data_IF_913306836691
#
_entry.id   IF_913306836691
#
_cell.length_a   1.000
_cell.length_b   1.000
_cell.length_c   1.000
_cell.angle_alpha   90.00
_cell.angle_beta   90.00
_cell.angle_gamma   90.00
#
_symmetry.space_group_name_H-M   'P 1'
#
loop_
_entity.id
_entity.type
_entity.pdbx_description
1 polymer ?
#
# COMPACT_ATOMS: atom_id res chain seq x y z
N UNK A 1 2.12 16.44 -1.62
CA UNK A 1 2.01 15.80 -0.53
C UNK A 1 2.13 14.07 -1.02
N UNK A 2 3.51 13.94 -1.89
CA UNK A 2 4.08 12.28 -2.21
C UNK A 2 3.68 11.27 -1.51
N UNK A 3 2.48 10.72 -1.09
CA UNK A 3 2.40 10.13 0.46
C UNK A 3 2.74 8.12 0.20
N UNK A 4 3.51 8.01 -0.85
CA UNK A 4 4.15 6.77 -1.24
C UNK A 4 6.00 6.86 -1.70
N UNK A 5 6.16 7.82 -1.03
CA UNK A 5 7.86 7.60 -1.73
C UNK A 5 8.49 5.98 -1.72
N UNK A 6 8.78 5.19 -2.67
CA UNK A 6 9.51 4.37 -2.90
C UNK A 6 9.50 3.04 -2.32
N UNK A 7 8.26 3.01 -2.15
CA UNK A 7 7.73 1.46 -1.13
C UNK A 7 7.75 1.32 -0.02
N UNK A 8 7.95 2.28 0.83
CA UNK A 8 7.65 2.65 2.77
C UNK A 8 6.45 1.89 2.75
N UNK A 9 6.18 1.01 3.39
CA UNK A 9 4.44 0.80 3.70
C UNK A 9 4.14 1.92 4.45
N UNK A 10 2.76 2.40 4.94
CA UNK A 10 2.05 3.35 5.51
C UNK A 10 2.35 2.72 7.05
N UNK A 11 3.05 1.57 7.51
CA UNK A 11 2.83 0.76 8.62
C UNK A 11 4.18 1.50 9.19
N UNK A 12 5.27 2.20 9.03
CA UNK A 12 6.23 3.34 9.56
C UNK A 12 5.87 4.32 10.43
N UNK A 13 4.96 5.00 9.81
CA UNK A 13 4.57 6.57 10.07
C UNK A 13 3.28 6.86 10.96
N UNK A 14 3.06 5.70 11.44
CA UNK A 14 1.92 6.24 12.79
C UNK A 14 1.80 4.83 13.91
N UNK A 15 2.54 5.56 15.29
CA UNK A 15 2.67 4.33 16.13
C UNK A 15 1.74 4.33 17.10
N UNK A 16 2.10 3.48 18.16
CA UNK A 16 1.00 3.03 18.89
C UNK A 16 0.77 4.44 20.04
N UNK A 17 1.82 5.42 20.39
CA UNK A 17 2.04 6.24 20.71
C UNK A 17 1.07 7.44 20.28
N UNK A 18 0.96 7.47 18.88
CA UNK A 18 0.43 8.92 18.42
C UNK A 18 -1.36 8.64 18.70
N UNK A 19 -1.83 7.06 19.03
CA UNK A 19 -2.92 7.49 19.31
C UNK A 19 -3.12 6.84 21.37
N UNK A 20 -1.94 6.81 21.85
CA UNK A 20 -2.16 6.71 23.24
C UNK A 20 -2.80 7.09 24.43
N UNK A 21 -3.25 7.35 25.13
CA UNK A 21 -4.04 7.76 26.34
C UNK A 21 -3.10 7.84 27.75
N UNK A 22 -3.04 8.98 28.14
CA UNK A 22 -1.62 9.14 29.67
C UNK A 22 -2.48 8.14 30.68
N UNK A 23 -1.15 7.24 30.97
CA UNK A 23 -1.97 6.63 32.07
C UNK A 23 -2.01 7.44 33.97
N UNK A 24 -2.58 6.94 34.70
CA UNK A 24 -3.00 7.48 35.63
C UNK A 24 -2.67 6.82 36.42
N UNK A 25 -1.94 6.74 38.05
CA UNK A 25 -1.50 5.75 38.64
C UNK A 25 -2.20 6.40 39.99
N UNK A 26 -2.70 5.35 40.68
CA UNK A 26 -3.09 5.60 42.28
C UNK A 26 -1.94 5.63 43.31
N UNK A 27 -2.33 5.78 44.24
CA UNK A 27 -1.40 5.07 45.58
C UNK A 27 -1.72 4.28 46.01
N UNK A 28 -1.10 2.80 46.56
CA UNK A 28 -0.74 1.91 47.55
C UNK A 28 -1.68 1.77 48.14
N UNK A 29 -1.40 2.79 48.91
CA UNK A 29 -2.12 3.34 50.37
C UNK A 29 -3.80 3.92 50.10
N UNK A 30 -4.14 4.71 48.81
CA UNK A 30 -5.56 5.04 48.88
C UNK A 30 -6.71 3.69 48.92
N UNK A 31 -7.61 4.62 49.43
CA UNK A 31 -8.97 3.47 49.67
C UNK A 31 -9.22 2.47 48.49
N UNK A 32 -9.67 1.09 48.44
CA UNK A 32 -10.13 0.37 47.45
C UNK A 32 -11.30 0.90 47.34
N UNK A 33 -11.97 0.78 48.00
CA UNK A 33 -13.48 1.41 47.49
C UNK A 33 -13.52 2.99 46.60
N UNK A 34 -13.14 3.60 47.01
CA UNK A 34 -12.94 5.13 46.42
C UNK A 34 -12.33 4.79 45.61
N UNK A 35 -11.60 3.71 45.06
CA UNK A 35 -10.58 3.70 43.63
C UNK A 35 -11.67 2.78 43.11
N UNK A 36 -12.48 2.14 43.15
CA UNK A 36 -13.52 0.89 42.58
C UNK A 36 -14.79 2.08 41.95
N UNK A 37 -15.12 3.22 42.77
CA UNK A 37 -16.18 4.19 43.04
C UNK A 37 -15.85 5.18 41.39
N UNK A 38 -14.88 5.51 41.39
CA UNK A 38 -14.34 6.21 40.61
C UNK A 38 -13.66 5.35 39.48
N UNK A 39 -13.23 4.11 39.61
CA UNK A 39 -13.46 3.45 38.20
C UNK A 39 -14.80 2.90 37.11
N UNK A 40 -15.63 2.80 38.34
CA UNK A 40 -17.14 2.54 37.74
C UNK A 40 -17.39 4.14 37.22
N UNK A 41 -17.42 5.08 38.00
CA UNK A 41 -17.85 6.42 37.29
C UNK A 41 -17.61 6.65 36.25
N UNK A 42 -16.17 6.52 36.07
CA UNK A 42 -15.56 6.70 35.11
C UNK A 42 -15.68 5.98 34.07
N UNK A 43 -16.27 4.23 33.92
CA UNK A 43 -16.41 3.34 33.38
C UNK A 43 -15.36 2.59 32.36
N UNK A 44 -13.71 2.46 33.47
CA UNK A 44 -12.45 1.84 32.70
C UNK A 44 -12.38 0.48 33.66
N UNK A 45 -11.78 -0.56 33.19
CA UNK A 45 -11.91 -2.33 34.08
C UNK A 45 -10.48 -2.10 34.71
N UNK A 46 -9.55 -1.48 34.62
CA UNK A 46 -8.13 -1.67 35.02
C UNK A 46 -7.30 0.32 35.33
N UNK A 47 -7.11 -0.19 36.50
CA UNK A 47 -6.03 1.23 37.07
C UNK A 47 -4.81 0.71 36.95
N UNK A 48 -3.84 1.56 37.20
CA UNK A 48 -2.38 1.92 37.34
C UNK A 48 -2.17 2.07 38.82
N UNK A 49 -1.23 1.45 39.46
CA UNK A 49 -0.48 1.69 40.89
C UNK A 49 1.00 2.05 41.10
N UNK A 50 1.11 2.50 41.71
CA UNK A 50 2.62 3.78 41.69
C UNK A 50 3.52 2.28 41.89
N UNK A 51 4.45 1.96 41.30
CA UNK A 51 5.30 0.57 41.54
C UNK A 51 5.31 -0.43 39.99
N UNK A 52 4.52 0.20 39.34
CA UNK A 52 4.05 -1.10 37.97
C UNK A 52 3.30 -1.99 38.56
N UNK A 53 2.54 -1.67 39.29
CA UNK A 53 0.95 -2.97 39.50
C UNK A 53 -0.18 -2.57 38.62
N UNK A 54 -0.82 -3.54 38.88
CA UNK A 54 -2.70 -2.90 38.24
C UNK A 54 -3.54 -3.14 39.11
N UNK A 55 -4.55 -2.82 39.13
CA UNK A 55 -5.83 -3.30 39.88
C UNK A 55 -6.66 -3.31 38.85
N UNK A 56 -8.05 -4.28 38.90
CA UNK A 56 -8.87 -4.40 37.98
C UNK A 56 -10.14 -4.17 38.81
N UNK A 57 -10.98 -3.48 38.39
CA UNK A 57 -12.34 -2.94 38.69
C UNK A 57 -12.99 -4.04 39.32
N UNK A 58 -13.34 -5.60 39.20
CA UNK A 58 -13.79 -6.67 39.39
C UNK A 58 -13.48 -7.14 40.39
N UNK A 59 -11.87 -6.71 40.65
CA UNK A 59 -11.14 -7.52 41.92
C UNK A 59 -11.93 -6.34 43.32
N UNK A 60 -12.28 -5.21 43.04
CA UNK A 60 -12.21 -4.16 43.96
C UNK A 60 -14.20 -4.58 43.92
N UNK A 61 -14.41 -4.92 43.51
CA UNK A 61 -16.28 -5.00 43.93
C UNK A 61 -16.89 -5.79 44.88
N UNK A 62 -17.15 -4.86 46.07
CA UNK A 62 -17.12 -5.61 47.40
C UNK A 62 -16.08 -5.30 48.47
N UNK A 63 -15.49 -4.76 48.24
CA UNK A 63 -14.78 -4.43 49.07
C UNK A 63 -14.70 -3.63 50.52
N UNK A 64 -14.41 -3.88 51.68
CA UNK A 64 -14.30 -3.46 52.39
C UNK A 64 -14.18 -1.83 52.69
N UNK A 65 -14.64 -1.04 53.47
CA UNK A 65 -14.40 0.37 53.56
C UNK A 65 -12.62 0.93 53.62
N UNK A 66 -12.70 0.19 54.49
CA UNK A 66 -11.01 0.45 55.08
C UNK A 66 -10.04 -0.18 53.97
N UNK A 67 -10.59 -1.04 53.27
CA UNK A 67 -9.22 -1.93 52.68
C UNK A 67 -8.32 -1.17 51.43
N UNK A 68 -7.51 -1.32 52.09
CA UNK A 68 -6.19 -1.00 50.86
C UNK A 68 -6.16 -1.05 49.69
N UNK A 69 -5.67 -0.62 48.63
CA UNK A 69 -5.51 -0.14 47.06
C UNK A 69 -4.77 -1.70 46.96
N UNK A 70 -3.29 -1.69 47.95
CA UNK A 70 -2.28 -2.49 47.58
C UNK A 70 -2.64 -4.23 47.90
N UNK A 71 -3.56 -4.54 48.67
CA UNK A 71 -4.34 -6.04 48.70
C UNK A 71 -4.70 -6.25 47.83
N UNK A 72 -5.01 -5.56 46.45
CA UNK A 72 -5.42 -6.23 45.28
C UNK A 72 -4.59 -5.55 43.94
N UNK A 73 -3.52 -5.82 44.57
CA UNK A 73 -2.69 -5.52 43.22
C UNK A 73 -1.56 -6.67 43.01
N UNK A 74 -2.23 -6.80 41.68
CA UNK A 74 -1.24 -7.99 40.31
C UNK A 74 -0.35 -7.34 39.97
N UNK A 75 0.68 -7.59 39.18
CA UNK A 75 1.38 -7.48 38.28
C UNK A 75 1.26 -7.23 37.13
N UNK A 76 1.84 -6.53 36.29
CA UNK A 76 0.77 -6.19 34.70
C UNK A 76 1.09 -6.91 34.04
N UNK A 77 0.66 -7.70 34.07
CA UNK A 77 0.74 -9.41 32.83
C UNK A 77 1.37 -8.76 31.12
N UNK A 78 2.68 -9.27 30.91
CA UNK A 78 3.43 -9.15 30.20
C UNK A 78 2.77 -8.83 28.50
N UNK A 79 1.51 -9.88 28.36
CA UNK A 79 1.07 -10.08 26.90
C UNK A 79 0.27 -8.73 26.72
N UNK A 80 0.21 -7.93 27.46
CA UNK A 80 -0.38 -6.06 27.74
C UNK A 80 0.55 -5.18 27.22
N UNK A 81 2.05 -5.47 28.01
CA UNK A 81 3.01 -4.56 27.59
C UNK A 81 3.64 -4.80 26.05
N UNK A 82 3.69 -3.66 24.97
CA UNK A 82 4.20 -3.49 24.08
C UNK A 82 4.81 -2.13 24.26
N UNK A 83 6.00 -2.51 22.91
CA UNK A 83 7.02 -1.39 23.25
C UNK A 83 5.94 0.51 22.53
N UNK A 84 6.26 1.04 22.90
CA UNK A 84 5.98 2.28 22.92
C UNK A 84 6.27 2.87 21.41
N UNK A 85 6.68 2.12 20.73
CA UNK A 85 7.54 2.71 18.62
C UNK A 85 6.86 1.57 18.36
N UNK A 86 5.68 0.40 18.92
CA UNK A 86 4.53 -0.36 18.25
C UNK A 86 4.37 0.08 16.86
N UNK A 87 4.08 -0.33 16.00
CA UNK A 87 3.82 0.37 14.74
C UNK A 87 2.06 0.28 14.72
N UNK A 88 1.13 1.06 14.14
CA UNK A 88 0.04 1.10 14.48
C UNK A 88 -1.18 -0.14 13.76
N UNK A 89 -0.49 -0.66 13.19
CA UNK A 89 -0.90 -1.89 12.22
C UNK A 89 -0.81 -2.53 13.11
N UNK A 90 0.32 -2.81 13.55
CA UNK A 90 0.60 -4.41 15.13
C UNK A 90 -0.35 -4.28 16.20
N UNK A 91 -0.40 -2.73 17.13
CA UNK A 91 -1.39 -2.18 17.85
C UNK A 91 -2.71 -2.43 17.27
N UNK A 92 -3.47 -2.32 16.34
CA UNK A 92 -4.45 -2.64 15.46
C UNK A 92 -5.12 -4.65 15.57
N UNK A 93 -3.83 -5.32 15.54
CA UNK A 93 -3.73 -6.87 15.53
C UNK A 93 -3.69 -6.98 17.04
N UNK A 94 -3.23 -6.34 17.89
CA UNK A 94 -2.73 -6.59 19.09
C UNK A 94 -4.44 -6.44 19.97
N UNK A 95 -4.78 -5.18 19.42
CA UNK A 95 -5.96 -4.91 20.40
C UNK A 95 -7.35 -5.87 19.57
N UNK A 96 -7.13 -6.67 18.54
CA UNK A 96 -8.32 -7.88 18.58
C UNK A 96 -8.18 -8.44 19.21
N UNK A 97 -7.25 -9.12 20.18
CA UNK A 97 -6.55 -10.12 20.64
C UNK A 97 -6.92 -9.77 22.43
N UNK A 98 -6.46 -8.74 22.33
CA UNK A 98 -6.43 -7.79 23.68
C UNK A 98 -7.02 -6.78 24.46
N UNK A 99 -8.05 -6.26 25.23
CA UNK A 99 -8.83 -5.14 25.26
C UNK A 99 -8.78 -3.89 25.35
N UNK A 100 -6.47 -3.94 25.82
CA UNK A 100 -6.57 -2.76 26.04
C UNK A 100 -4.71 -3.14 26.04
N UNK A 101 -3.46 -2.12 25.68
CA UNK A 101 -2.31 -2.63 25.92
C UNK A 101 -1.47 -1.65 26.48
N UNK A 102 -0.55 -1.63 26.95
CA UNK A 102 0.29 -0.51 27.84
C UNK A 102 1.63 -0.51 26.77
N UNK A 103 1.86 0.86 26.99
CA UNK A 103 3.43 1.03 25.99
C UNK A 103 4.32 1.62 27.25
N UNK A 104 5.27 0.29 26.31
CA UNK A 104 6.69 0.78 27.55
C UNK A 104 7.80 1.54 27.11
N UNK A 105 8.27 2.34 27.56
CA UNK A 105 9.67 2.51 27.11
C UNK A 105 10.61 2.16 28.18
N UNK A 106 11.36 0.63 28.15
CA UNK A 106 12.31 0.01 29.10
C UNK A 106 11.28 -0.33 30.16
N UNK A 107 11.47 -0.03 31.63
CA UNK A 107 10.96 -0.26 32.52
C UNK A 107 9.41 0.74 32.88
N UNK A 108 9.50 1.71 31.37
CA UNK A 108 8.69 2.95 32.01
C UNK A 108 7.54 2.84 31.25
N UNK A 109 6.07 2.89 32.14
CA UNK A 109 4.80 2.78 31.15
C UNK A 109 4.39 4.20 30.89
N UNK A 110 4.60 4.39 29.40
CA UNK A 110 4.34 5.53 28.63
C UNK A 110 3.17 5.65 28.64
N UNK A 111 2.65 5.22 28.52
CA UNK A 111 0.63 5.54 28.03
C UNK A 111 -0.06 3.62 27.88
N UNK A 112 -1.31 4.25 27.58
CA UNK A 112 -2.35 2.58 27.33
C UNK A 112 -2.87 3.00 25.94
N UNK A 113 -2.95 2.19 25.43
CA UNK A 113 -3.75 2.26 24.51
C UNK A 113 -5.03 1.11 24.40
N UNK A 114 -6.72 1.62 24.02
CA UNK A 114 -7.84 0.59 24.59
C UNK A 114 -8.24 1.06 22.82
N UNK A 115 -9.43 0.31 22.88
CA UNK A 115 -10.70 0.19 21.49
C UNK A 115 -11.12 1.54 21.04
N UNK A 116 -11.23 2.29 22.06
CA UNK A 116 -12.14 3.73 22.57
C UNK A 116 -10.74 4.75 21.79
N UNK A 117 -9.34 4.48 21.83
CA UNK A 117 -8.03 5.31 21.17
C UNK A 117 -8.58 5.17 19.66
N UNK A 118 -8.83 4.27 19.16
CA UNK A 118 -9.20 4.17 17.71
C UNK A 118 -10.17 4.98 17.57
N UNK A 119 -10.54 5.61 18.44
CA UNK A 119 -11.94 7.19 17.32
C UNK A 119 -11.06 7.86 17.47
N UNK A 120 -9.84 8.31 18.02
CA UNK A 120 -8.81 9.15 17.90
C UNK A 120 -8.56 9.55 16.52
N UNK A 121 -8.15 11.26 15.68
CA UNK A 121 -7.64 11.60 14.39
C UNK A 121 -7.03 10.66 13.80
N UNK A 122 -5.58 10.81 14.41
CA UNK A 122 -4.40 9.33 14.13
C UNK A 122 -5.03 7.84 13.41
N UNK A 123 -5.67 7.31 14.20
CA UNK A 123 -6.07 5.91 13.72
C UNK A 123 -7.29 6.27 12.71
N UNK A 124 -7.72 7.02 12.65
CA UNK A 124 -8.61 7.44 11.63
C UNK A 124 -8.09 7.64 10.35
N UNK A 125 -7.23 8.67 10.39
CA UNK A 125 -6.12 8.73 9.39
C UNK A 125 -5.48 7.20 8.78
N UNK A 126 -5.06 6.53 9.54
CA UNK A 126 -4.13 5.50 9.13
C UNK A 126 -5.18 5.07 8.61
N UNK A 127 -6.37 4.21 9.24
CA UNK A 127 -6.85 3.77 8.67
C UNK A 127 -7.64 3.75 6.91
N UNK A 128 -8.26 5.30 6.51
CA UNK A 128 -8.29 5.94 5.57
C UNK A 128 -7.31 5.74 4.56
N UNK A 129 -5.91 5.67 4.86
CA UNK A 129 -4.80 5.37 4.29
C UNK A 129 -4.76 4.19 3.46
N UNK A 130 -4.99 3.52 4.49
CA UNK A 130 -5.14 1.57 3.64
C UNK A 130 -6.12 1.38 2.97
N UNK A 131 -7.87 2.10 3.05
CA UNK A 131 -8.50 1.81 2.37
C UNK A 131 -8.33 2.57 0.63
N UNK A 132 -7.34 3.59 1.20
CA UNK A 132 -7.26 4.68 -0.46
C UNK A 132 -5.70 3.63 -0.86
N UNK A 133 -4.83 2.92 -0.58
CA UNK A 133 -3.90 2.49 -0.69
C UNK A 133 -4.77 0.98 -1.27
N UNK A 134 -5.26 0.27 -0.99
CA UNK A 134 -5.97 -0.67 -1.28
C UNK A 134 -6.99 -0.22 -2.89
N UNK A 135 -7.88 0.72 -3.10
CA UNK A 135 -8.09 1.43 -3.78
C UNK A 135 -7.35 1.90 -5.11
N UNK A 136 -6.30 2.06 -4.98
CA UNK A 136 -5.11 2.30 -6.06
C UNK A 136 -4.46 0.87 -6.19
N UNK A 137 -4.15 0.14 -5.73
CA UNK A 137 -4.10 -1.48 -5.74
C UNK A 137 -4.68 -2.33 -6.79
N UNK A 138 -6.36 -2.38 -6.63
CA UNK A 138 -6.80 -2.88 -6.74
C UNK A 138 -7.46 -2.03 -8.52
N UNK A 139 -7.29 -0.63 -8.61
CA UNK A 139 -7.49 -0.26 -10.21
C UNK A 139 -6.28 -0.88 -10.57
N UNK A 140 -4.86 -0.68 -10.12
CA UNK A 140 -3.84 -1.83 -11.28
C UNK A 140 -4.30 -3.07 -11.59
N UNK A 141 -4.57 -3.72 -10.80
CA UNK A 141 -4.91 -5.01 -10.80
C UNK A 141 -5.84 -5.49 -12.09
N UNK A 142 -7.32 -4.66 -11.85
CA UNK A 142 -8.19 -4.47 -12.54
C UNK A 142 -7.94 -4.04 -13.93
N UNK A 143 -6.75 -3.12 -14.09
CA UNK A 143 -6.04 -2.54 -15.38
C UNK A 143 -5.68 -3.71 -15.97
N UNK A 144 -4.47 -4.24 -15.06
CA UNK A 144 -3.98 -5.57 -15.84
C UNK A 144 -4.54 -6.89 -16.22
N UNK A 145 -5.72 -7.19 -15.40
CA UNK A 145 -6.70 -8.26 -16.03
C UNK A 145 -7.92 -8.01 -17.17
N UNK A 146 -7.86 -6.81 -17.23
CA UNK A 146 -8.54 -6.05 -18.57
C UNK A 146 -8.50 -5.76 -19.19
N UNK A 147 -7.11 -5.55 -20.01
CA UNK A 147 -6.40 -4.61 -20.66
C UNK A 147 -6.77 -2.95 -20.88
N UNK A 148 -7.04 -2.79 -19.95
CA UNK A 148 -7.74 -1.05 -19.59
C UNK A 148 -7.03 -0.34 -18.89
N UNK A 149 -6.12 0.01 -18.73
CA UNK A 149 -5.21 0.71 -17.78
C UNK A 149 -6.29 1.74 -17.20
N UNK A 150 -6.38 1.99 -15.53
CA UNK A 150 -6.92 3.11 -15.06
C UNK A 150 -6.09 3.75 -14.39
N UNK A 151 -6.22 5.11 -14.15
CA UNK A 151 -5.44 5.62 -13.45
C UNK A 151 -5.58 5.56 -12.05
N UNK A 152 -4.22 5.86 -10.74
CA UNK A 152 -4.51 5.50 -9.47
C UNK A 152 -5.49 6.56 -8.93
N UNK A 153 -5.20 7.76 -9.61
CA UNK A 153 -6.32 8.69 -8.67
C UNK A 153 -7.46 8.78 -9.61
N UNK A 154 -8.98 8.63 -8.61
CA UNK A 154 -10.57 8.64 -9.08
C UNK A 154 -10.08 10.32 -10.17
N UNK A 155 -10.56 10.04 -11.30
CA UNK A 155 -11.07 11.14 -12.11
C UNK A 155 -12.22 12.32 -11.55
N UNK A 156 -12.24 13.44 -11.53
CA UNK A 156 -13.09 14.00 -11.10
C UNK A 156 -14.51 13.77 -12.26
N UNK A 157 -15.78 13.67 -11.61
CA UNK A 157 -16.99 13.70 -12.07
C UNK A 157 -16.83 14.86 -13.07
N UNK A 158 -17.04 14.74 -14.62
CA UNK A 158 -17.01 15.40 -15.35
C UNK A 158 -16.23 15.46 -16.60
N UNK A 159 -15.05 15.06 -16.21
CA UNK A 159 -13.82 14.73 -17.72
C UNK A 159 -14.20 13.07 -18.65
N UNK A 160 -14.71 12.25 -17.60
CA UNK A 160 -15.21 11.19 -18.68
C UNK A 160 -16.44 11.54 -19.79
N UNK A 161 -17.42 12.23 -19.13
CA UNK A 161 -18.62 12.18 -19.89
C UNK A 161 -18.20 12.92 -21.21
N UNK A 162 -16.90 13.79 -21.69
CA UNK A 162 -16.44 14.11 -22.82
C UNK A 162 -15.70 13.64 -23.66
N UNK A 163 -15.47 12.43 -23.03
CA UNK A 163 -14.42 11.50 -24.10
C UNK A 163 -15.26 10.20 -24.83
N UNK A 164 -16.66 10.53 -24.95
CA UNK A 164 -17.74 9.85 -25.44
C UNK A 164 -17.78 8.14 -25.22
N UNK A 165 -16.92 7.91 -24.24
CA UNK A 165 -16.92 6.66 -23.66
C UNK A 165 -18.01 6.50 -23.09
N UNK A 166 -19.61 5.96 -23.16
CA UNK A 166 -20.41 5.42 -21.91
C UNK A 166 -20.35 4.64 -20.80
N UNK A 167 -19.09 4.75 -20.28
CA UNK A 167 -18.37 4.06 -19.77
C UNK A 167 -18.27 4.56 -18.21
N UNK A 168 -19.53 4.26 -17.10
CA UNK A 168 -19.38 4.96 -16.17
C UNK A 168 -18.01 5.43 -15.33
N UNK A 169 -17.74 6.19 -15.46
CA UNK A 169 -16.40 7.15 -14.73
C UNK A 169 -16.29 5.95 -13.03
N UNK A 170 -15.01 5.61 -13.18
CA UNK A 170 -14.27 4.96 -11.93
C UNK A 170 -13.92 5.28 -10.54
N UNK A 171 -15.57 6.33 -9.94
CA UNK A 171 -14.91 7.60 -9.39
C UNK A 171 -14.53 6.99 -8.11
N UNK A 172 -15.17 5.70 -7.39
CA UNK A 172 -14.89 5.45 -6.29
C UNK A 172 -14.47 4.12 -6.16
N UNK A 173 -13.97 3.46 -4.59
CA UNK A 173 -13.60 2.31 -4.48
C UNK A 173 -14.33 1.05 -4.49
N UNK A 174 -16.37 1.86 -4.42
CA UNK A 174 -17.18 0.66 -5.00
C UNK A 174 -17.36 0.37 -6.57
N UNK A 175 -16.76 1.16 -6.94
CA UNK A 175 -16.20 0.90 -8.76
C UNK A 175 -15.07 -0.31 -8.92
N UNK A 176 -14.19 -0.19 -8.24
CA UNK A 176 -12.81 -0.70 -8.72
C UNK A 176 -13.42 -1.85 -7.87
N UNK A 177 -13.88 -2.26 -6.40
CA UNK A 177 -14.08 -3.62 -5.40
C UNK A 177 -15.93 -4.29 -6.72
N UNK A 178 -16.26 -3.30 -7.22
CA UNK A 178 -17.19 -4.13 -8.21
C UNK A 178 -16.59 -5.01 -9.68
N UNK A 179 -15.59 -4.04 -10.11
CA UNK A 179 -15.16 -4.66 -11.15
C UNK A 179 -14.07 -5.91 -11.16
N UNK A 180 -13.04 -5.46 -9.53
CA UNK A 180 -12.60 -6.68 -9.26
C UNK A 180 -13.34 -8.14 -9.11
N UNK A 181 -14.59 -7.47 -8.26
CA UNK A 181 -15.62 -8.85 -7.80
C UNK A 181 -15.76 -9.75 -8.81
N UNK A 182 -15.86 -9.27 -10.53
CA UNK A 182 -16.29 -10.10 -11.79
C UNK A 182 -15.28 -10.58 -12.60
N UNK A 183 -13.86 -10.56 -12.21
CA UNK A 183 -13.02 -11.28 -12.27
C UNK A 183 -12.12 -12.74 -11.55
N UNK A 184 -12.76 -13.70 -12.12
CA UNK A 184 -12.59 -14.82 -11.24
C UNK A 184 -10.99 -15.03 -10.96
N UNK A 185 -10.32 -15.03 -12.07
CA UNK A 185 -8.97 -15.02 -12.33
C UNK A 185 -7.87 -14.31 -10.91
N UNK A 186 -8.64 -13.13 -11.34
CA UNK A 186 -8.32 -12.28 -10.07
C UNK A 186 -8.42 -12.62 -8.61
N UNK A 187 -9.67 -12.90 -8.42
CA UNK A 187 -10.64 -13.18 -6.97
C UNK A 187 -9.33 -14.23 -6.56
N UNK A 188 -9.33 -15.67 -7.61
CA UNK A 188 -8.60 -16.65 -7.10
C UNK A 188 -7.06 -16.16 -6.74
N UNK A 189 -6.25 -15.41 -7.66
CA UNK A 189 -4.84 -15.55 -7.41
C UNK A 189 -5.18 -14.38 -6.23
N UNK A 190 -6.05 -13.62 -5.48
CA UNK A 190 -5.84 -12.85 -4.24
C UNK A 190 -6.68 -13.46 -3.23
N UNK A 191 -6.78 -14.86 -3.42
CA UNK A 191 -7.63 -16.00 -2.32
C UNK A 191 -8.87 -15.96 -1.46
N UNK A 192 -9.58 -15.16 -2.08
CA UNK A 192 -10.87 -14.92 -2.42
C UNK A 192 -11.98 -15.52 -2.87
N UNK A 193 -13.16 -16.26 -2.16
CA UNK A 193 -14.37 -16.39 -2.86
C UNK A 193 -15.01 -15.01 -3.56
N UNK A 194 -15.86 -15.22 -4.50
CA UNK A 194 -16.68 -13.74 -5.35
C UNK A 194 -17.57 -13.67 -3.69
N UNK A 195 -18.00 -14.47 -3.19
CA UNK A 195 -18.95 -13.99 -1.75
C UNK A 195 -18.16 -13.74 -0.86
N UNK A 196 -17.42 -13.94 -0.16
CA UNK A 196 -15.84 -13.60 0.50
C UNK A 196 -15.71 -12.09 -0.02
N UNK A 197 -15.48 -11.57 -1.23
CA UNK A 197 -14.55 -10.59 -1.66
C UNK A 197 -15.80 -9.85 -1.72
N UNK A 198 -17.06 -9.57 -2.17
CA UNK A 198 -18.03 -8.74 -2.37
C UNK A 198 -18.92 -7.95 -0.96
N UNK A 199 -18.52 -9.20 0.15
CA UNK A 199 -19.05 -9.08 1.63
C UNK A 199 -17.75 -8.00 2.58
N UNK A 200 -16.42 -8.50 2.07
CA UNK A 200 -15.63 -7.88 2.31
C UNK A 200 -15.64 -6.12 1.81
N UNK A 201 -15.67 -6.46 0.45
CA UNK A 201 -15.72 -5.12 -0.26
C UNK A 201 -16.46 -3.99 -0.05
N UNK A 202 -17.90 -4.13 0.00
CA UNK A 202 -19.11 -3.72 1.24
C UNK A 202 -19.09 -3.00 1.97
N UNK A 203 -18.31 -3.75 3.05
CA UNK A 203 -17.98 -2.99 4.51
C UNK A 203 -16.68 -2.22 4.36
N UNK A 204 -15.61 -2.62 3.20
CA UNK A 204 -14.64 -1.41 3.33
C UNK A 204 -15.22 0.16 2.19
N UNK A 205 -16.01 -0.04 1.54
CA UNK A 205 -17.06 1.17 0.89
C UNK A 205 -17.48 1.90 1.89
N UNK A 206 -18.53 1.02 2.71
CA UNK A 206 -18.86 2.08 3.58
C UNK A 206 -18.16 2.61 4.52
N UNK A 207 -17.43 2.20 5.49
CA UNK A 207 -16.24 2.14 6.35
C UNK A 207 -15.19 3.59 5.56
N UNK A 208 -14.80 3.23 4.44
CA UNK A 208 -14.29 4.24 3.81
C UNK A 208 -15.30 5.99 3.60
N UNK A 209 -16.55 5.68 3.44
CA UNK A 209 -17.08 6.97 3.27
C UNK A 209 -17.91 7.41 4.87
N UNK A 210 -17.74 6.54 5.70
CA UNK A 210 -18.03 7.02 6.81
C UNK A 210 -16.74 7.82 7.36
N UNK A 211 -15.31 7.16 7.33
CA UNK A 211 -14.29 7.85 7.51
C UNK A 211 -14.67 9.35 6.72
N UNK A 212 -14.56 9.65 5.78
CA UNK A 212 -14.73 10.66 4.94
C UNK A 212 -15.68 11.56 5.48
N UNK A 213 -16.17 11.53 6.01
CA UNK A 213 -17.61 11.92 6.42
C UNK A 213 -17.36 12.50 8.06
N UNK A 214 -15.89 12.56 8.29
CA UNK A 214 -15.39 12.80 10.25
C UNK A 214 -15.80 12.14 11.18
N UNK A 215 -16.59 10.99 10.93
CA UNK A 215 -17.26 10.26 11.68
C UNK A 215 -16.17 9.36 12.59
N UNK A 216 -16.46 9.25 13.77
CA UNK A 216 -15.36 8.95 14.41
C UNK A 216 -15.58 7.05 14.57
N UNK A 217 -14.39 6.59 14.33
CA UNK A 217 -14.33 5.05 14.14
C UNK A 217 -15.39 4.11 15.20
N UNK A 218 -15.71 4.84 16.71
CA UNK A 218 -16.75 4.07 16.99
C UNK A 218 -18.05 4.23 17.94
N UNK A 219 -18.33 5.65 17.40
CA UNK A 219 -18.85 6.49 17.75
C UNK A 219 -20.50 6.39 17.55
N UNK A 220 -21.02 6.38 16.22
CA UNK A 220 -22.42 6.30 15.86
C UNK A 220 -22.85 4.90 15.58
N UNK A 221 -22.25 3.64 15.94
CA UNK A 221 -22.88 2.78 15.87
C UNK A 221 -22.14 1.46 16.88
N UNK A 222 -23.27 1.20 18.38
CA UNK A 222 -22.45 0.58 19.23
C UNK A 222 -22.33 -0.69 18.75
N UNK A 223 -22.36 -1.10 17.93
CA UNK A 223 -22.33 -2.79 17.23
C UNK A 223 -20.63 -2.35 16.30
N UNK A 224 -20.71 -1.01 15.93
CA UNK A 224 -19.74 -0.61 15.31
C UNK A 224 -18.64 0.32 16.15
N UNK A 225 -17.84 -0.60 17.57
CA UNK A 225 -16.10 -0.89 17.67
C UNK A 225 -16.14 -1.60 16.63
N UNK A 226 -14.59 -0.74 15.54
CA UNK A 226 -14.53 -1.19 14.89
C UNK A 226 -14.40 -2.67 14.60
N UNK A 227 -14.49 -3.61 13.68
CA UNK A 227 -14.72 -4.72 13.97
C UNK A 227 -13.14 -4.96 13.81
N UNK A 228 -12.40 -4.99 14.37
CA UNK A 228 -11.12 -4.56 14.12
C UNK A 228 -10.71 -5.66 12.80
N UNK A 229 -11.19 -7.48 13.07
CA UNK A 229 -11.22 -8.08 12.36
C UNK A 229 -11.61 -7.93 10.99
N UNK A 230 -12.29 -7.20 10.85
CA UNK A 230 -12.86 -6.52 9.50
C UNK A 230 -11.93 -5.94 8.55
N UNK A 231 -11.18 -4.92 9.74
CA UNK A 231 -10.07 -3.86 9.27
C UNK A 231 -8.69 -4.83 9.09
N UNK A 232 -8.42 -5.87 9.43
CA UNK A 232 -7.28 -6.86 9.92
C UNK A 232 -7.98 -7.37 8.20
N UNK A 233 -9.08 -7.57 7.86
CA UNK A 233 -9.15 -8.81 6.82
C UNK A 233 -8.90 -7.52 5.51
N UNK A 234 -9.27 -6.23 5.37
CA UNK A 234 -9.17 -5.14 4.84
C UNK A 234 -7.82 -5.21 4.65
N UNK A 235 -6.95 -5.04 5.45
CA UNK A 235 -5.64 -4.86 5.50
C UNK A 235 -4.66 -6.05 4.89
N UNK A 236 -5.31 -7.54 5.10
CA UNK A 236 -4.51 -8.48 4.61
C UNK A 236 -5.32 -8.19 3.53
N UNK A 237 -6.04 -8.07 2.94
CA UNK A 237 -6.60 -7.78 1.03
C UNK A 237 -5.46 -6.71 0.38
N UNK A 238 -5.54 -5.58 1.14
CA UNK A 238 -4.60 -4.53 0.49
C UNK A 238 -3.06 -5.29 0.47
N UNK A 239 -2.99 -5.96 1.55
CA UNK A 239 -1.10 -6.48 1.74
C UNK A 239 -1.12 -7.56 0.42
N UNK A 240 -2.00 -8.15 0.30
CA UNK A 240 -2.29 -9.54 -0.94
C UNK A 240 -2.15 -8.54 -2.15
N UNK A 241 -3.08 -7.56 -2.41
CA UNK A 241 -2.99 -6.60 -3.86
C UNK A 241 -1.54 -6.40 -3.87
N UNK A 242 -1.23 -5.77 -2.85
CA UNK A 242 0.07 -5.00 -3.38
C UNK A 242 1.05 -6.26 -3.66
N UNK A 243 1.34 -7.03 -3.03
CA UNK A 243 2.57 -8.49 -3.92
C UNK A 243 2.02 -8.64 -4.68
N UNK A 244 0.76 -9.22 -4.83
CA UNK A 244 0.20 -9.49 -6.44
C UNK A 244 1.10 -8.41 -7.69
N UNK A 245 0.45 -7.07 -7.49
CA UNK A 245 0.78 -6.02 -8.13
C UNK A 245 2.61 -6.24 -8.36
N UNK A 246 3.47 -6.62 -7.47
CA UNK A 246 4.63 -6.38 -7.59
C UNK A 246 5.10 -7.86 -8.33
N UNK A 247 4.59 -8.90 -8.11
CA UNK A 247 4.86 -10.00 -9.15
C UNK A 247 3.92 -10.52 -9.83
N UNK A 248 3.67 -9.74 -10.76
CA UNK A 248 2.75 -9.96 -12.34
C UNK A 248 3.28 -10.74 -13.57
N UNK A 249 3.14 -12.19 -12.84
CA UNK A 249 4.17 -12.68 -14.27
C UNK A 249 3.50 -12.35 -15.36
N UNK A 250 2.44 -12.05 -15.83
CA UNK A 250 1.41 -11.22 -17.05
C UNK A 250 2.03 -10.26 -16.95
N UNK A 251 2.41 -9.17 -16.82
CA UNK A 251 3.38 -8.02 -16.92
C UNK A 251 4.55 -8.20 -17.73
N UNK A 252 5.25 -8.98 -16.99
CA UNK A 252 6.46 -9.72 -16.86
C UNK A 252 6.60 -10.67 -18.41
N UNK A 253 5.98 -10.93 -18.98
CA UNK A 253 4.79 -11.85 -19.84
C UNK A 253 5.10 -10.71 -20.90
N UNK A 254 4.18 -9.37 -21.04
CA UNK A 254 3.91 -8.53 -21.95
C UNK A 254 5.18 -7.70 -22.28
N UNK A 255 5.89 -7.37 -21.42
CA UNK A 255 7.18 -7.18 -21.58
C UNK A 255 8.06 -7.64 -22.25
N UNK A 256 7.89 -9.01 -22.10
CA UNK A 256 8.79 -9.77 -22.84
C UNK A 256 8.35 -10.48 -24.13
N UNK A 257 7.04 -9.98 -24.69
CA UNK A 257 6.53 -9.77 -25.88
C UNK A 257 6.48 -8.88 -26.66
N UNK A 258 7.11 -7.48 -25.83
CA UNK A 258 6.82 -6.03 -26.67
C UNK A 258 8.02 -5.88 -27.94
N UNK A 259 7.65 -5.70 -29.41
CA UNK A 259 8.49 -4.96 -30.31
C UNK A 259 9.13 -3.82 -29.64
N UNK A 260 10.58 -3.69 -30.24
CA UNK A 260 11.08 -2.39 -30.06
C UNK A 260 11.44 -2.33 -31.41
N UNK A 261 10.99 -0.76 -31.96
CA UNK A 261 11.09 -0.20 -33.13
C UNK A 261 11.68 0.93 -33.16
N UNK A 262 12.82 1.23 -34.15
CA UNK A 262 13.44 2.64 -34.51
C UNK A 262 11.54 4.23 -34.61
N UNK A 263 11.97 5.13 -34.09
CA UNK A 263 10.90 5.97 -34.02
C UNK A 263 10.76 6.65 -35.30
N UNK A 264 12.11 6.66 -36.56
CA UNK A 264 11.66 7.32 -37.22
C UNK A 264 11.47 6.24 -38.46
N UNK A 265 12.13 5.16 -38.21
CA UNK A 265 12.17 3.88 -39.33
C UNK A 265 11.55 2.81 -39.41
N UNK A 266 11.07 1.92 -39.96
CA UNK A 266 10.45 0.48 -39.70
C UNK A 266 11.19 -0.13 -39.26
N UNK A 267 12.92 0.39 -38.86
CA UNK A 267 13.61 -1.16 -38.39
C UNK A 267 13.38 -1.53 -37.07
N UNK A 268 13.23 -3.18 -37.13
CA UNK A 268 12.65 -3.41 -35.70
C UNK A 268 14.36 -3.73 -35.10
N UNK A 269 14.70 -3.63 -33.91
CA UNK A 269 15.53 -3.91 -32.77
C UNK A 269 15.08 -5.09 -31.99
N UNK A 270 14.11 -5.04 -31.87
CA UNK A 270 13.59 -6.49 -31.00
C UNK A 270 12.49 -6.82 -31.32
N UNK A 271 11.96 -8.28 -31.38
CA UNK A 271 10.96 -8.88 -32.53
C UNK A 271 10.98 -9.48 -33.17
N UNK A 272 9.71 -10.07 -33.83
CA UNK A 272 9.99 -10.60 -35.16
C UNK A 272 10.81 -9.40 -36.53
N UNK A 273 11.53 -10.42 -37.20
CA UNK A 273 12.63 -9.46 -37.84
C UNK A 273 13.45 -8.66 -37.69
N UNK A 274 14.34 -8.62 -36.39
CA UNK A 274 14.55 -7.46 -35.70
C UNK A 274 16.70 -7.90 -36.60
N UNK A 275 16.81 -6.42 -36.59
CA UNK A 275 18.10 -5.80 -37.72
C UNK A 275 18.91 -6.42 -36.46
N UNK A 276 20.24 -6.29 -36.89
CA UNK A 276 21.70 -6.13 -35.79
C UNK A 276 21.49 -4.72 -35.42
N UNK A 277 22.10 -4.65 -34.07
CA UNK A 277 21.40 -3.53 -32.96
C UNK A 277 22.65 -2.51 -33.50
N UNK A 278 22.18 -1.37 -33.62
CA UNK A 278 22.88 0.10 -34.05
C UNK A 278 24.09 -0.01 -33.09
N UNK A 279 24.13 0.24 -31.67
CA UNK A 279 25.62 -0.57 -31.17
C UNK A 279 25.95 -1.56 -30.43
N UNK A 280 27.08 -1.68 -30.07
CA UNK A 280 27.79 -2.71 -29.17
C UNK A 280 27.20 -2.99 -28.21
N UNK A 281 26.58 -4.79 -28.31
CA UNK A 281 25.80 -4.81 -26.89
C UNK A 281 26.71 -5.04 -25.55
N UNK A 282 26.38 -4.61 -24.70
CA UNK A 282 24.53 -4.69 -24.75
C UNK A 282 23.85 -3.28 -24.67
N UNK A 283 22.49 -3.41 -25.13
CA UNK A 283 22.06 -2.16 -26.11
C UNK A 283 21.21 -1.89 -24.63
N UNK A 284 20.98 -1.26 -24.16
CA UNK A 284 19.50 -0.79 -22.97
C UNK A 284 18.45 0.11 -23.65
N UNK A 285 17.17 -0.02 -23.16
CA UNK A 285 15.90 0.25 -23.98
C UNK A 285 14.95 0.89 -22.11
N UNK A 286 15.25 2.38 -22.31
CA UNK A 286 14.43 3.05 -21.23
C UNK A 286 13.64 3.94 -21.69
N UNK A 287 12.40 3.73 -20.97
CA UNK A 287 11.30 5.22 -21.19
C UNK A 287 11.64 5.78 -19.92
N UNK A 288 10.54 7.09 -19.68
CA UNK A 288 9.96 7.40 -18.70
C UNK A 288 8.42 7.80 -18.45
N UNK A 289 7.36 7.18 -19.94
CA UNK A 289 6.22 6.81 -19.59
C UNK A 289 5.87 6.15 -18.75
N UNK A 290 4.57 6.85 -17.95
CA UNK A 290 3.69 5.54 -17.13
C UNK A 290 4.45 5.05 -16.09
N UNK A 291 5.02 6.00 -14.74
CA UNK A 291 5.43 5.07 -13.95
C UNK A 291 4.62 4.36 -13.10
N UNK A 292 5.35 3.38 -13.02
CA UNK A 292 4.93 2.07 -12.27
C UNK A 292 3.32 1.72 -12.55
N UNK A 293 3.47 1.33 -14.02
CA UNK A 293 2.26 1.66 -14.88
C UNK A 293 0.72 2.36 -14.71
N UNK A 294 1.26 3.55 -13.74
CA UNK A 294 0.25 4.70 -13.83
C UNK A 294 0.18 5.44 -15.38
N UNK A 295 -1.23 5.01 -15.47
CA UNK A 295 -1.28 5.85 -16.53
C UNK A 295 -1.51 7.36 -16.39
N UNK A 296 -0.69 8.17 -17.26
CA UNK A 296 -0.24 9.49 -17.37
C UNK A 296 -0.95 9.80 -18.76
N UNK A 297 -1.19 11.70 -18.86
CA UNK A 297 -1.82 12.46 -19.94
C UNK A 297 -0.58 12.26 -20.43
N UNK A 298 -0.36 11.99 -21.79
CA UNK A 298 0.32 12.47 -23.14
C UNK A 298 1.24 13.02 -23.06
N UNK A 299 0.91 15.02 -22.39
CA UNK A 299 1.91 15.62 -22.00
C UNK A 299 2.92 15.73 -20.74
N UNK A 300 2.26 15.06 -20.03
CA UNK A 300 2.83 14.93 -18.87
C UNK A 300 4.11 13.17 -19.13
N UNK A 301 3.49 12.46 -20.24
CA UNK A 301 4.58 11.73 -20.55
C UNK A 301 5.29 11.93 -20.99
N UNK A 302 5.72 12.76 -22.12
CA UNK A 302 6.31 13.70 -23.21
C UNK A 302 7.35 14.55 -22.30
N UNK A 303 7.19 15.28 -21.55
CA UNK A 303 7.81 15.87 -20.48
C UNK A 303 8.74 15.17 -20.13
N UNK A 304 8.23 14.41 -19.04
CA UNK A 304 9.29 13.57 -18.40
C UNK A 304 10.44 12.39 -18.99
N UNK A 305 9.56 12.24 -20.68
CA UNK A 305 10.20 11.40 -21.41
C UNK A 305 11.32 12.87 -22.09
N UNK A 306 11.16 13.78 -22.40
CA UNK A 306 12.38 15.04 -22.83
C UNK A 306 13.44 14.78 -21.01
N UNK A 307 12.98 15.31 -20.19
CA UNK A 307 13.60 15.08 -18.97
C UNK A 307 14.58 14.03 -18.81
N UNK A 308 14.43 12.37 -19.32
CA UNK A 308 14.92 11.46 -18.99
C UNK A 308 16.11 11.27 -20.40
N UNK A 309 15.57 11.62 -21.95
CA UNK A 309 17.02 12.20 -22.97
C UNK A 309 17.74 13.21 -22.57
N UNK A 310 17.25 14.46 -22.05
CA UNK A 310 18.33 15.21 -20.94
C UNK A 310 19.69 14.41 -20.24
N UNK A 311 18.66 13.98 -19.32
CA UNK A 311 19.89 13.07 -18.51
C UNK A 311 20.65 12.32 -19.39
N UNK A 312 20.21 11.21 -20.55
CA UNK A 312 20.80 10.41 -20.97
C UNK A 312 21.86 11.11 -21.88
N UNK A 313 21.99 12.23 -22.22
CA UNK A 313 22.47 12.75 -23.40
C UNK A 313 24.02 13.49 -22.66
N UNK A 314 23.74 13.71 -20.91
CA UNK A 314 24.74 14.22 -20.38
C UNK A 314 25.88 12.79 -20.13
N UNK A 315 25.03 11.26 -20.28
CA UNK A 315 25.93 10.25 -19.77
C UNK A 315 26.45 9.54 -21.04
N UNK A 316 26.15 9.71 -22.35
CA UNK A 316 25.95 8.65 -23.64
C UNK A 316 25.75 9.75 -24.66
N UNK A 317 26.69 9.64 -25.96
CA UNK A 317 26.37 10.66 -27.19
C UNK A 317 25.68 8.57 -27.78
N UNK A 318 25.74 7.74 -27.53
CA UNK A 318 24.91 6.57 -28.44
C UNK A 318 23.56 6.46 -28.07
N UNK A 319 22.75 7.60 -28.53
CA UNK A 319 21.22 7.25 -28.45
C UNK A 319 20.25 7.29 -29.51
N UNK A 320 19.28 6.21 -29.73
CA UNK A 320 18.70 6.40 -30.50
C UNK A 320 17.00 6.67 -29.79
N UNK A 321 16.67 7.13 -30.72
CA UNK A 321 14.38 7.26 -30.02
C UNK A 321 14.33 6.52 -30.45
N UNK A 322 13.51 5.09 -29.87
CA UNK A 322 12.52 4.33 -29.93
C UNK A 322 11.38 3.94 -29.83
N UNK A 323 10.65 3.20 -30.27
CA UNK A 323 8.89 2.85 -29.65
C UNK A 323 8.92 1.51 -29.35
N UNK A 324 8.24 1.45 -27.75
CA UNK A 324 8.27 0.02 -27.14
C UNK A 324 7.01 -0.26 -27.55
N UNK A 325 6.59 -1.42 -27.97
CA UNK A 325 4.67 -1.38 -28.83
C UNK A 325 4.29 -2.79 -28.29
N UNK A 326 3.20 -2.94 -28.38
CA UNK A 326 2.77 -4.07 -28.04
C UNK A 326 2.44 -5.33 -29.63
N UNK A 327 2.78 -6.61 -29.87
CA UNK A 327 2.76 -6.77 -31.08
C UNK A 327 1.59 -6.97 -31.78
N UNK A 328 0.01 -6.59 -31.24
CA UNK A 328 -0.83 -5.99 -31.96
C UNK A 328 -0.95 -4.68 -31.73
N UNK A 329 0.08 -3.65 -31.89
CA UNK A 329 0.13 -1.98 -32.06
C UNK A 329 -1.15 -1.54 -31.26
N UNK A 330 -1.75 -1.79 -30.25
CA UNK A 330 -2.49 -1.77 -29.50
C UNK A 330 -2.00 -0.55 -28.17
N UNK A 331 -0.85 -0.81 -27.87
CA UNK A 331 0.25 -0.15 -27.06
C UNK A 331 1.04 0.44 -27.76
N UNK A 332 1.61 1.47 -27.56
CA UNK A 332 3.06 2.26 -27.53
C UNK A 332 3.50 3.15 -27.08
N UNK A 333 4.38 3.27 -26.86
CA UNK A 333 5.39 4.05 -25.58
C UNK A 333 6.94 4.82 -26.63
N UNK A 334 6.98 5.88 -26.34
CA UNK A 334 8.25 6.55 -26.92
C UNK A 334 9.47 6.27 -25.55
N UNK A 335 10.36 5.89 -26.45
CA UNK A 335 11.67 4.98 -25.35
C UNK A 335 13.20 5.34 -25.79
N UNK A 336 14.00 5.69 -25.10
CA UNK A 336 15.72 5.79 -25.74
C UNK A 336 16.11 4.03 -25.58
N UNK A 337 17.11 3.94 -26.73
CA UNK A 337 17.96 2.89 -26.85
C UNK A 337 19.01 3.23 -26.58
N UNK A 338 19.97 3.01 -25.72
CA UNK A 338 21.26 3.56 -25.17
C UNK A 338 22.60 2.54 -25.53
N UNK A 339 23.44 3.11 -25.72
CA UNK A 339 24.81 1.90 -26.09
C UNK A 339 25.58 2.41 -25.12
N UNK A 340 27.15 1.67 -24.79
CA UNK A 340 28.03 2.20 -23.89
C UNK A 340 27.79 2.63 -22.50
N UNK A 341 26.58 2.41 -21.72
CA UNK A 341 26.63 2.75 -20.95
C UNK A 341 26.34 1.08 -19.42
N UNK A 342 26.85 2.09 -18.37
CA UNK A 342 27.05 0.15 -17.46
C UNK A 342 25.62 0.31 -17.08
N UNK A 343 25.26 -1.06 -17.21
CA UNK A 343 23.79 -1.29 -16.42
C UNK A 343 23.16 -0.53 -15.03
N UNK A 344 24.06 -0.34 -14.25
CA UNK A 344 23.62 -0.02 -12.91
C UNK A 344 23.69 1.63 -13.12
N UNK A 345 24.49 2.37 -13.87
CA UNK A 345 23.81 3.70 -14.14
C UNK A 345 22.13 3.97 -14.79
N UNK A 346 22.04 2.60 -16.08
CA UNK A 346 20.85 2.88 -15.86
C UNK A 346 19.47 2.37 -15.28
N UNK A 347 19.88 1.66 -14.81
CA UNK A 347 19.09 1.03 -13.31
C UNK A 347 18.72 2.26 -12.41
N UNK A 348 20.11 2.79 -12.31
CA UNK A 348 19.42 3.96 -11.36
C UNK A 348 18.94 5.25 -11.85
N UNK A 349 18.94 5.43 -13.35
CA UNK A 349 17.72 5.97 -13.96
C UNK A 349 16.70 5.85 -13.98
N UNK A 350 16.43 4.62 -14.19
CA UNK A 350 15.14 3.90 -14.25
C UNK A 350 14.05 3.88 -13.13
N UNK A 351 15.10 3.75 -12.01
CA UNK A 351 14.33 4.19 -10.73
C UNK A 351 14.00 5.28 -10.37
N UNK A 352 15.02 6.29 -10.90
CA UNK A 352 14.47 8.14 -10.91
C UNK A 352 13.43 8.44 -11.60
N UNK A 353 13.06 7.56 -12.68
CA UNK A 353 11.59 8.07 -13.59
C UNK A 353 10.41 6.60 -13.06
N UNK A 354 10.83 6.26 -11.83
CA UNK A 354 10.18 5.08 -11.25
C UNK A 354 9.10 4.40 -12.45
N UNK A 355 10.55 3.53 -13.11
CA UNK A 355 10.23 2.69 -14.08
C UNK A 355 10.01 1.19 -13.14
N UNK A 356 9.62 0.47 -13.65
CA UNK A 356 9.88 -1.23 -13.15
C UNK A 356 10.74 -1.76 -13.83
N UNK A 357 11.52 -1.71 -14.72
CA UNK A 357 12.27 -2.48 -15.80
C UNK A 357 12.79 -1.85 -16.78
N UNK A 358 13.63 -2.24 -17.29
CA UNK A 358 14.42 -1.83 -18.52
C UNK A 358 14.51 -2.88 -19.92
N UNK A 359 14.81 -2.78 -20.71
CA UNK A 359 14.96 -4.07 -21.75
C UNK A 359 16.70 -3.87 -21.61
N UNK A 360 17.33 -4.99 -21.48
CA UNK A 360 18.78 -5.38 -21.93
C UNK A 360 18.70 -5.92 -23.40
N UNK A 361 19.11 -5.45 -23.97
CA UNK A 361 19.11 -6.28 -26.44
C UNK A 361 20.65 -6.52 -26.17
N UNK A 362 20.96 -7.62 -26.21
CA UNK A 362 21.79 -8.76 -26.57
C UNK A 362 21.56 -8.85 -28.05
N UNK A 363 23.05 -9.47 -28.65
CA UNK A 363 23.15 -10.25 -30.15
C UNK A 363 21.79 -11.18 -30.50
N UNK A 364 21.12 -12.03 -29.62
CA UNK A 364 20.47 -13.00 -30.09
C UNK A 364 19.36 -12.70 -28.62
N UNK A 365 19.45 -12.23 -27.51
CA UNK A 365 18.71 -12.00 -25.97
C UNK A 365 17.95 -10.61 -26.46
N UNK A 366 16.52 -10.66 -25.74
CA UNK A 366 15.84 -9.50 -25.25
C UNK A 366 15.94 -10.12 -23.76
N UNK A 367 16.17 -9.37 -22.73
CA UNK A 367 16.01 -9.36 -21.19
C UNK A 367 15.05 -8.52 -20.86
N UNK A 368 13.95 -8.67 -19.93
CA UNK A 368 13.75 -7.42 -19.06
C UNK A 368 14.35 -7.46 -17.77
N UNK A 369 14.88 -6.60 -17.30
CA UNK A 369 15.57 -6.06 -16.01
C UNK A 369 14.89 -5.25 -15.06
N UNK A 370 14.34 -5.84 -14.11
CA UNK A 370 13.72 -5.21 -13.05
C UNK A 370 14.96 -3.84 -12.66
N UNK A 371 14.15 -2.73 -12.10
CA UNK A 371 15.48 -2.08 -11.27
C UNK A 371 16.23 -2.38 -10.51
N UNK A 372 16.27 -3.68 -9.64
CA UNK A 372 17.17 -4.30 -8.76
C UNK A 372 18.23 -4.85 -9.36
N UNK A 373 18.35 -4.93 -10.78
CA UNK A 373 19.20 -5.88 -11.82
C UNK A 373 19.08 -7.31 -11.92
N UNK A 374 17.67 -7.95 -11.26
CA UNK A 374 17.17 -9.31 -11.62
C UNK A 374 16.79 -9.14 -13.01
N UNK A 375 16.88 -10.12 -13.88
CA UNK A 375 15.96 -10.98 -15.18
C UNK A 375 14.84 -11.68 -14.82
N UNK A 376 13.68 -10.99 -15.27
CA UNK A 376 12.52 -11.26 -14.61
C UNK A 376 11.78 -11.78 -16.03
N UNK A 377 11.96 -11.72 -16.88
CA UNK A 377 11.99 -12.77 -18.37
C UNK A 377 13.02 -12.57 -19.39
N UNK A 378 13.15 -13.68 -20.39
CA UNK A 378 13.59 -13.92 -21.61
C UNK A 378 12.84 -13.81 -22.44
N UNK A 379 13.33 -13.44 -23.54
CA UNK A 379 13.31 -14.13 -25.34
C UNK A 379 14.27 -13.57 -25.88
N UNK A 380 13.90 -14.29 -26.94
CA UNK A 380 14.81 -14.19 -28.36
C UNK A 380 14.68 -12.70 -28.76
N UNK A 381 15.57 -12.27 -29.31
CA UNK A 381 15.67 -10.96 -29.58
C UNK A 381 14.97 -11.10 -31.14
N UNK A 382 15.34 -11.81 -31.95
CA UNK A 382 15.07 -11.94 -33.54
C UNK A 382 14.23 -13.53 -33.37
N UNK A 383 13.04 -13.69 -33.14
CA UNK A 383 12.51 -14.40 -33.76
C UNK A 383 12.18 -14.61 -35.46
N UNK A 384 12.70 -15.42 -35.89
CA UNK A 384 12.83 -16.32 -36.92
C UNK A 384 11.34 -16.28 -37.61
#
# INVERSE_FOLDING_TARGET
MTVYDYGRTPEHWLLAQDIASPVRYADPSDSALEQFEWMAANDFDVAFVTGGAVVFRNRLSGVAEHAKLAEFTEPLPDKHCVPHDLSLSDTFAKLAATPWLVLTDGSQICGIVTPEDLAKPAASAFAFAHLITLERVLRRLVGSYTNQPLGDEPQPPGIAQIAGHAGTGMHHLSHVVNRAGRLPELLAELGYSKSEFRKLGRWAIGFRNHLAHARRLNHDDPQAQIALGRFLQVQKLMLRAIALVEDRKQVWQAFSDSVIRDHSSSTVWAGPGAFELPFSAPCFVITAWNPFEQTLDEASNRHRNQMLLKGLKRRTELIRCVVGQSPCQTWQEESFMVGGMRQADVLELAKRYGQRAVFRLEPNEKLVVDCDGQVRARACRCEP
#
